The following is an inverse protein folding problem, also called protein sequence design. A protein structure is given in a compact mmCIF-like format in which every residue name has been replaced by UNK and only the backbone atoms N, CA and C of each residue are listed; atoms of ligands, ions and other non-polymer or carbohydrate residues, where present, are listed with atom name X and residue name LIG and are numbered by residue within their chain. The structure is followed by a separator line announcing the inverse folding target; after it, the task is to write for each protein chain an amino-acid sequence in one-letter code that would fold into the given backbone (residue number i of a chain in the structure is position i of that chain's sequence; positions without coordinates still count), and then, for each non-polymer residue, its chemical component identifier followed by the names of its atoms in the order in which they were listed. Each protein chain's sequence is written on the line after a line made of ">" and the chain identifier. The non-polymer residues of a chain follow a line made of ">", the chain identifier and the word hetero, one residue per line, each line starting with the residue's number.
data_IF_323288070959
#
_entry.id   IF_323288070959
#
_cell.length_a   1.000
_cell.length_b   1.000
_cell.length_c   1.000
_cell.angle_alpha   90.00
_cell.angle_beta   90.00
_cell.angle_gamma   90.00
#
_symmetry.space_group_name_H-M   'P 1'
#
loop_
_entity.id
_entity.type
_entity.pdbx_description
1 polymer ?
#
# COMPACT_ATOMS: atom_id res chain seq x y z
N UNK A 1 6.05 -7.71 -11.79
CA UNK A 1 5.56 -6.76 -10.84
C UNK A 1 6.36 -6.53 -10.00
N UNK A 2 6.73 -5.53 -9.25
CA UNK A 2 7.51 -5.47 -8.28
C UNK A 2 6.88 -5.69 -7.32
N UNK A 3 7.75 -6.68 -6.51
CA UNK A 3 6.63 -6.71 -4.82
C UNK A 3 6.65 -5.12 -4.07
N UNK A 4 7.44 -4.27 -4.23
CA UNK A 4 7.73 -2.88 -3.35
C UNK A 4 6.20 -2.17 -4.28
N UNK A 5 5.60 -1.73 -3.34
CA UNK A 5 4.20 -0.76 -3.84
C UNK A 5 3.99 0.40 -3.13
N UNK A 6 3.39 1.23 -3.88
CA UNK A 6 3.33 2.59 -2.95
C UNK A 6 2.06 3.25 -2.84
N UNK A 7 1.88 4.04 -1.91
CA UNK A 7 0.22 4.40 -1.45
C UNK A 7 -0.83 4.11 -2.72
N UNK A 8 -1.01 4.79 -3.73
CA UNK A 8 -1.75 4.07 -4.52
C UNK A 8 -2.42 2.93 -4.62
N UNK A 9 -0.88 1.98 -5.03
CA UNK A 9 -1.73 0.31 -4.82
C UNK A 9 -1.71 -0.17 -3.61
N UNK A 10 -1.14 0.21 -2.62
CA UNK A 10 -1.59 -0.10 -1.61
C UNK A 10 -3.24 0.19 -0.98
N UNK A 11 -3.50 1.72 -1.40
CA UNK A 11 -4.94 1.80 -0.96
C UNK A 11 -5.98 0.71 -2.24
N UNK A 12 -5.23 0.40 -3.27
CA UNK A 12 -6.04 -0.45 -4.09
C UNK A 12 -6.19 -1.48 -2.96
N UNK A 13 -5.32 -2.78 -3.11
CA UNK A 13 -5.68 -3.79 -2.05
C UNK A 13 -6.39 -3.78 -1.24
N UNK A 14 -6.06 -3.11 -0.02
CA UNK A 14 -7.07 -2.44 1.12
C UNK A 14 -8.53 -2.15 1.16
N UNK A 15 -8.81 -1.38 -0.32
CA UNK A 15 -9.37 -1.06 -0.73
C UNK A 15 -10.14 0.13 0.28
N UNK A 16 -9.06 1.11 0.35
CA UNK A 16 -9.93 2.58 1.29
C UNK A 16 -8.78 3.67 0.24
N UNK A 17 -9.32 5.03 0.44
CA UNK A 17 -8.15 6.16 -0.15
C UNK A 17 -6.71 6.11 -0.18
N UNK A 18 -6.57 6.59 -0.80
CA UNK A 18 -5.29 6.81 -0.54
C UNK A 18 -4.56 8.26 0.36
N UNK A 19 -5.63 8.93 0.72
CA UNK A 19 -4.87 9.98 1.96
C UNK A 19 -5.26 8.83 3.58
N UNK A 20 -6.00 7.72 3.23
CA UNK A 20 -6.21 7.44 4.76
C UNK A 20 -5.11 6.27 4.38
N UNK A 21 -4.42 5.77 3.12
CA UNK A 21 -2.68 4.92 3.58
C UNK A 21 -2.12 6.24 4.25
N UNK A 22 -1.78 6.99 3.39
CA UNK A 22 -0.56 8.04 4.24
C UNK A 22 -1.16 8.59 5.69
N UNK A 23 -2.17 8.63 5.93
CA UNK A 23 -2.03 9.12 7.02
C UNK A 23 -2.06 7.64 8.20
N UNK A 24 -2.68 6.57 7.68
CA UNK A 24 -2.00 5.48 8.73
C UNK A 24 -0.72 5.31 8.36
N UNK A 25 0.33 5.49 7.56
CA UNK A 25 1.45 5.01 7.73
C UNK A 25 2.11 6.48 8.43
N UNK A 26 2.22 7.55 8.16
CA UNK A 26 2.51 8.39 8.45
C UNK A 26 2.17 8.74 10.07
N UNK A 27 1.43 8.04 10.42
CA UNK A 27 1.14 8.19 12.15
C UNK A 27 1.95 6.79 12.85
N UNK A 28 2.22 6.24 11.96
CA UNK A 28 2.55 4.71 12.54
C UNK A 28 1.81 4.32 12.91
N UNK A 29 0.47 3.92 12.45
CA UNK A 29 -0.46 3.10 12.80
C UNK A 29 -0.27 1.65 11.66
N UNK A 30 0.22 1.74 10.78
CA UNK A 30 0.91 0.19 10.49
C UNK A 30 2.08 0.47 9.69
N UNK A 31 2.52 -0.66 10.54
CA UNK A 31 4.23 -0.99 10.70
C UNK A 31 4.73 -1.61 9.46
N UNK A 32 3.74 -2.35 9.03
CA UNK A 32 4.29 -2.69 7.76
C UNK A 32 4.86 -2.02 6.43
N UNK A 33 4.59 -0.67 6.86
CA UNK A 33 4.97 0.35 5.68
C UNK A 33 5.94 1.35 6.01
N UNK A 34 6.51 1.89 5.13
CA UNK A 34 7.85 3.13 5.90
C UNK A 34 7.08 4.46 4.87
N UNK A 35 7.87 5.01 5.41
CA UNK A 35 8.17 6.44 4.49
C UNK A 35 9.44 6.76 4.24
N UNK A 36 9.76 6.70 2.80
CA UNK A 36 11.01 7.01 2.09
C UNK A 36 10.95 8.69 1.53
N UNK A 37 12.02 9.20 2.24
CA UNK A 37 11.89 11.10 1.91
C UNK A 37 13.05 10.64 0.65
N UNK A 38 12.22 11.06 -0.55
CA UNK A 38 13.12 11.22 -1.90
C UNK A 38 13.37 13.02 -2.51
N UNK A 39 13.56 13.54 -1.31
CA UNK A 39 13.76 15.15 -1.51
C UNK A 39 13.62 15.72 -0.07
N UNK A 40 13.84 17.04 0.26
CA UNK A 40 13.50 18.04 1.21
C UNK A 40 11.90 17.42 1.69
N UNK A 41 11.10 18.12 0.71
CA UNK A 41 9.99 18.12 0.94
C UNK A 41 8.78 16.59 0.58
N UNK A 42 9.38 16.17 -0.08
CA UNK A 42 8.55 14.81 -0.88
C UNK A 42 8.91 13.40 0.02
N UNK A 43 7.84 12.95 0.31
CA UNK A 43 7.53 11.58 0.73
C UNK A 43 7.14 10.57 -0.09
N UNK A 44 7.51 9.50 0.03
CA UNK A 44 6.90 8.05 -0.63
C UNK A 44 6.80 7.41 0.44
N UNK A 45 5.57 7.03 0.31
CA UNK A 45 5.16 5.78 1.64
C UNK A 45 4.99 4.55 0.65
N UNK A 46 5.96 3.42 1.13
CA UNK A 46 6.10 2.31 0.65
C UNK A 46 5.88 1.25 1.27
N UNK A 47 5.24 -0.01 1.08
CA UNK A 47 5.39 -1.47 1.58
C UNK A 47 5.82 -2.44 0.43
N UNK A 48 5.06 -3.80 0.76
CA UNK A 48 4.99 -5.16 -0.31
C UNK A 48 4.02 -5.42 -0.20
N UNK A 49 3.82 -6.29 -1.69
CA UNK A 49 2.62 -6.84 -2.24
C UNK A 49 2.16 -7.76 -0.28
N UNK A 50 3.05 -8.36 -0.35
CA UNK A 50 3.07 -9.59 0.50
C UNK A 50 2.50 -9.04 2.05
N UNK A 51 2.88 -7.67 2.64
CA UNK A 51 2.82 -7.75 3.56
C UNK A 51 1.48 -6.90 3.70
N UNK A 52 1.45 -6.28 2.75
CA UNK A 52 -0.33 -5.48 2.72
C UNK A 52 -1.50 -6.98 2.77
N UNK A 53 -1.14 -7.76 2.17
CA UNK A 53 -1.43 -8.86 1.72
C UNK A 53 -2.29 -9.55 3.28
N UNK A 54 -1.04 -10.08 4.16
CA UNK A 54 -1.06 -10.30 5.07
C UNK A 54 -2.13 -9.42 5.96
N UNK A 55 -1.42 -8.06 6.01
CA UNK A 55 -2.38 -7.16 7.24
C UNK A 55 -4.15 -7.18 6.54
N UNK A 56 -4.61 -7.65 5.74
CA UNK A 56 -5.97 -7.36 5.27
C UNK A 56 -6.16 -8.64 5.34
N UNK A 57 -5.34 -9.83 5.57
CA UNK A 57 -5.75 -11.41 5.66
C UNK A 57 -5.90 -12.06 4.21
N UNK A 58 -5.32 -11.75 3.55
CA UNK A 58 -5.71 -11.89 2.14
C UNK A 58 -4.60 -12.97 1.52
N UNK A 59 -4.61 -13.63 0.43
CA UNK A 59 -2.84 -14.24 -0.11
C UNK A 59 -2.02 -13.02 -1.09
N UNK A 60 -1.05 -13.39 -1.19
CA UNK A 60 -0.88 -12.38 -2.33
C UNK A 60 -1.21 -12.38 -3.51
N UNK A 61 -1.50 -13.34 -3.86
CA UNK A 61 -2.49 -13.84 -5.36
C UNK A 61 -3.81 -12.99 -5.59
N UNK A 62 -4.40 -12.59 -4.23
CA UNK A 62 -5.57 -11.97 -4.40
C UNK A 62 -5.30 -10.55 -4.89
N UNK A 63 -4.07 -10.02 -3.40
CA UNK A 63 -3.61 -9.04 -3.50
C UNK A 63 -3.10 -8.75 -4.73
N UNK A 64 -2.65 -9.27 -5.97
CA UNK A 64 -2.33 -8.86 -6.95
C UNK A 64 -3.34 -9.28 -8.16
N UNK A 65 -4.22 -9.55 -7.72
CA UNK A 65 -5.69 -9.29 -8.57
C UNK A 65 -6.32 -8.23 -8.25
N UNK A 66 -6.19 -7.96 -6.89
CA UNK A 66 -6.94 -6.63 -6.90
C UNK A 66 -6.03 -5.61 -7.53
N UNK A 67 -4.61 -5.34 -7.75
CA UNK A 67 -4.16 -4.09 -8.18
C UNK A 67 -4.31 -4.46 -10.04
N UNK A 68 -4.74 -5.84 -10.54
CA UNK A 68 -4.55 -5.97 -11.83
C UNK A 68 -5.78 -5.79 -12.07
N UNK A 69 -6.81 -6.02 -11.76
CA UNK A 69 -8.21 -6.19 -12.21
C UNK A 69 -8.96 -4.90 -11.82
N UNK A 70 -8.46 -3.63 -10.95
CA UNK A 70 -8.75 -2.40 -11.27
C UNK A 70 -10.18 -2.76 -11.08
N UNK A 71 -10.55 -3.63 -10.16
CA UNK A 71 -11.63 -3.62 -9.61
C UNK A 71 -12.51 -2.65 -9.03
N UNK A 72 -13.24 -2.54 -9.06
CA UNK A 72 -13.75 -1.04 -8.80
C UNK A 72 -13.89 -0.28 -9.93
N UNK A 73 -13.40 -0.69 -10.33
CA UNK A 73 -13.65 -0.29 -11.55
C UNK A 73 -14.68 -0.30 -12.39
#
# INVERSE_FOLDING_TARGET
>A
MSEIIQAPAIAKIIGCSINQVRYNIKHGYWKFARVVKTGQTKHRYESTITEVARHIGISREEAVKRLEGGEGN
#
